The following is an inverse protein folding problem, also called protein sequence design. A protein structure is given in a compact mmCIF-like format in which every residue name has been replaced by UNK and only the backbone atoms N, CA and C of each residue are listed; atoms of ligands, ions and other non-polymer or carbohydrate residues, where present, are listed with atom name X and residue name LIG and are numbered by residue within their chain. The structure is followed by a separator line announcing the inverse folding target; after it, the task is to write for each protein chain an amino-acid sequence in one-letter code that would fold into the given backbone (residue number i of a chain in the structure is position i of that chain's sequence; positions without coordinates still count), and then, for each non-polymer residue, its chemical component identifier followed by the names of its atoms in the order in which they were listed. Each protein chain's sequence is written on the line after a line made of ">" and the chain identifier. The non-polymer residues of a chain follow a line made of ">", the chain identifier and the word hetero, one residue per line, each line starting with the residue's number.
data_IF_840127455300
#
_entry.id   IF_840127455300
#
_cell.length_a   1.000
_cell.length_b   1.000
_cell.length_c   1.000
_cell.angle_alpha   90.00
_cell.angle_beta   90.00
_cell.angle_gamma   90.00
#
_symmetry.space_group_name_H-M   'P 1'
#
loop_
_entity.id
_entity.type
_entity.pdbx_description
1 polymer ?
#
# COMPACT_ATOMS: atom_id res chain seq x y z
N UNK A 1 1.55 25.39 -7.59
CA UNK A 1 1.69 24.25 -7.80
C UNK A 1 1.80 23.64 -6.82
N UNK A 2 1.02 21.58 -6.74
CA UNK A 2 0.80 20.91 -5.89
C UNK A 2 2.17 20.40 -5.66
N UNK A 3 2.44 20.07 -4.44
CA UNK A 3 3.83 19.50 -4.10
C UNK A 3 3.41 18.03 -4.52
N UNK A 4 4.49 17.33 -5.38
CA UNK A 4 4.41 16.01 -6.42
C UNK A 4 4.56 14.80 -5.19
N UNK A 5 5.28 15.47 -4.03
CA UNK A 5 5.83 14.41 -2.89
C UNK A 5 4.14 14.05 -2.23
N UNK A 6 3.29 15.13 -1.99
CA UNK A 6 2.20 15.16 -1.20
C UNK A 6 0.82 14.67 -1.66
N UNK A 7 1.00 15.15 -3.40
CA UNK A 7 -0.14 15.02 -3.96
C UNK A 7 -0.37 13.69 -4.59
N UNK A 8 -1.64 12.83 -4.36
CA UNK A 8 -1.77 11.28 -5.44
C UNK A 8 -1.81 11.78 -6.93
N UNK A 9 -0.49 11.89 -7.61
CA UNK A 9 -0.88 11.44 -8.96
C UNK A 9 -1.67 10.08 -9.27
N UNK A 10 -2.70 9.92 -10.43
CA UNK A 10 -2.88 8.81 -11.18
C UNK A 10 -1.97 7.98 -12.05
N UNK A 11 -1.96 7.32 -11.36
CA UNK A 11 -1.31 5.77 -11.93
C UNK A 11 -2.09 4.53 -12.67
N UNK A 12 -1.56 4.66 -13.96
CA UNK A 12 -2.26 3.33 -14.57
C UNK A 12 -1.47 2.83 -15.12
N UNK A 13 -1.74 0.89 -14.75
CA UNK A 13 -1.55 0.14 -15.18
C UNK A 13 -2.51 -0.72 -15.96
N UNK A 14 -1.93 -2.29 -17.03
CA UNK A 14 -3.34 -2.63 -17.40
C UNK A 14 -3.95 -3.48 -16.77
N UNK A 15 -3.86 -3.84 -14.99
CA UNK A 15 -4.72 -4.65 -14.20
C UNK A 15 -5.29 -3.48 -13.66
N UNK A 16 -4.44 -1.97 -13.25
CA UNK A 16 -4.48 -1.51 -12.16
C UNK A 16 -4.77 -0.24 -12.26
N UNK A 17 -5.38 0.49 -11.67
CA UNK A 17 -5.36 2.10 -11.55
C UNK A 17 -5.43 2.50 -10.01
N UNK A 18 -3.73 3.24 -10.13
CA UNK A 18 -4.37 4.06 -8.44
C UNK A 18 -4.77 5.32 -8.74
N UNK A 19 -5.88 5.72 -7.95
CA UNK A 19 -6.20 7.16 -8.47
C UNK A 19 -6.95 7.93 -7.15
N UNK A 20 -6.29 9.42 -6.67
CA UNK A 20 -6.33 9.71 -5.61
C UNK A 20 -7.89 9.53 -4.52
N UNK A 21 -7.93 8.51 -3.39
CA UNK A 21 -8.66 8.55 -2.36
C UNK A 21 -9.80 9.56 -2.32
N UNK A 22 -11.21 9.26 -2.71
CA UNK A 22 -12.14 10.42 -2.56
C UNK A 22 -13.21 9.83 -1.56
N UNK A 23 -14.03 10.19 -1.45
CA UNK A 23 -15.29 9.94 -0.07
C UNK A 23 -16.76 9.22 -0.95
N UNK A 24 -16.12 9.42 -2.19
CA UNK A 24 -17.12 8.55 -3.05
C UNK A 24 -16.65 7.29 -3.45
N UNK A 25 -15.65 6.64 -3.03
CA UNK A 25 -15.38 5.17 -2.96
C UNK A 25 -15.60 4.74 -1.86
N UNK A 26 -16.38 5.03 -0.97
CA UNK A 26 -16.91 4.59 0.37
C UNK A 26 -17.59 3.25 -0.24
N UNK A 27 -18.89 3.35 -0.89
CA UNK A 27 -19.65 2.05 -1.39
C UNK A 27 -18.30 0.96 -1.75
N UNK A 28 -17.85 1.30 -2.54
CA UNK A 28 -17.12 0.49 -3.02
C UNK A 28 -16.07 -0.20 -2.45
N UNK A 29 -15.49 0.69 -1.69
CA UNK A 29 -14.56 -0.30 -0.68
C UNK A 29 -14.96 -0.99 0.62
N UNK A 30 -16.40 -0.46 0.98
CA UNK A 30 -16.97 -1.55 1.82
C UNK A 30 -17.29 -2.87 1.18
N UNK A 31 -17.57 -2.82 -0.24
CA UNK A 31 -18.56 -3.94 -0.73
C UNK A 31 -16.64 -4.97 -1.01
N UNK A 32 -15.60 -4.05 -1.39
CA UNK A 32 -14.32 -4.52 -1.05
C UNK A 32 -13.67 -5.28 0.02
N UNK A 33 -14.32 -4.83 1.11
CA UNK A 33 -13.59 -5.06 2.76
C UNK A 33 -14.85 -5.81 3.64
N UNK A 34 -15.50 -6.46 2.06
CA UNK A 34 -16.89 -7.59 3.05
C UNK A 34 -16.31 -8.81 3.80
N UNK A 35 -14.89 -9.59 3.91
CA UNK A 35 -13.93 -10.61 4.73
C UNK A 35 -13.24 -9.89 6.10
N UNK A 36 -13.43 -9.97 6.64
CA UNK A 36 -12.66 -9.68 8.01
C UNK A 36 -10.92 -9.77 7.93
N UNK A 37 -11.03 -11.01 6.98
CA UNK A 37 -9.33 -11.64 7.07
C UNK A 37 -8.49 -10.94 6.58
N UNK A 38 -9.00 -9.86 5.67
CA UNK A 38 -8.46 -8.58 5.03
C UNK A 38 -7.51 -7.53 6.10
N UNK A 39 -8.21 -7.72 7.11
CA UNK A 39 -7.95 -6.85 7.88
C UNK A 39 -7.73 -7.40 9.45
N UNK A 40 -7.24 -8.36 9.62
CA UNK A 40 -6.22 -9.23 10.49
C UNK A 40 -5.01 -8.40 11.44
N UNK A 41 -4.45 -7.95 10.19
CA UNK A 41 -3.01 -7.12 11.10
C UNK A 41 -2.96 -5.76 10.39
N UNK A 42 -4.37 -5.18 10.27
CA UNK A 42 -4.63 -4.12 10.63
C UNK A 42 -5.19 -3.36 11.72
N UNK A 43 -4.67 -2.26 12.28
CA UNK A 43 -5.24 -1.93 13.46
C UNK A 43 -6.28 -1.45 13.59
N UNK A 44 -7.45 -1.61 14.01
CA UNK A 44 -8.83 -0.74 14.62
C UNK A 44 -9.17 -1.00 13.06
N UNK A 45 -9.25 -2.00 12.14
CA UNK A 45 -10.25 -2.49 10.85
C UNK A 45 -10.87 -3.53 11.42
N UNK A 46 -12.02 -3.45 10.69
CA UNK A 46 -13.03 -4.71 11.43
C UNK A 46 -13.90 -4.57 9.75
N UNK A 47 -14.72 -5.54 9.21
CA UNK A 47 -15.48 -5.70 8.11
C UNK A 47 -16.45 -4.14 8.21
N UNK A 48 -16.11 -3.77 7.25
CA UNK A 48 -16.67 -2.55 6.32
C UNK A 48 -17.74 -2.34 6.49
N UNK A 49 -18.85 -1.95 6.74
CA UNK A 49 -20.30 -0.91 6.09
C UNK A 49 -19.97 0.24 5.35
N UNK A 50 -20.39 0.78 4.43
CA UNK A 50 -20.21 2.04 3.72
C UNK A 50 -20.19 3.72 4.58
N UNK A 51 -20.78 3.05 5.83
CA UNK A 51 -20.73 4.19 6.95
C UNK A 51 -19.35 4.00 7.56
N UNK A 52 -18.70 3.28 8.18
CA UNK A 52 -17.83 2.70 8.12
C UNK A 52 -16.17 3.19 7.21
N UNK A 53 -16.81 2.57 6.02
CA UNK A 53 -15.85 3.42 4.81
C UNK A 53 -15.60 4.41 4.91
N UNK A 54 -16.81 5.40 4.80
CA UNK A 54 -16.91 6.90 4.54
C UNK A 54 -16.00 7.56 6.05
N UNK A 55 -16.34 6.92 7.43
CA UNK A 55 -15.61 7.48 8.48
C UNK A 55 -14.26 7.44 7.98
N UNK A 56 -13.60 6.02 7.65
CA UNK A 56 -12.25 5.75 6.91
C UNK A 56 -11.81 6.77 6.07
N UNK A 57 -12.03 7.14 5.49
CA UNK A 57 -11.75 8.28 4.34
C UNK A 57 -11.51 9.08 4.77
N UNK A 58 -12.42 9.94 5.27
CA UNK A 58 -12.50 10.88 6.12
C UNK A 58 -11.32 11.02 6.81
N UNK A 59 -11.08 10.26 7.93
CA UNK A 59 -9.92 9.80 8.59
C UNK A 59 -8.25 10.19 7.90
N UNK A 60 -8.54 9.32 6.92
CA UNK A 60 -7.38 9.21 6.17
C UNK A 60 -7.03 10.40 5.29
N UNK A 61 -7.74 11.00 4.35
CA UNK A 61 -8.20 12.34 4.00
C UNK A 61 -7.49 13.61 4.94
N UNK A 62 -7.62 13.47 6.22
CA UNK A 62 -7.72 14.70 6.97
C UNK A 62 -5.80 14.53 7.79
N UNK A 63 -5.42 13.34 7.45
CA UNK A 63 -4.40 12.97 7.71
C UNK A 63 -2.85 13.11 6.74
N UNK A 64 -2.31 14.40 7.24
CA UNK A 64 -1.80 14.79 6.26
C UNK A 64 -0.12 14.18 5.70
N UNK A 65 -0.08 13.23 6.57
CA UNK A 65 1.24 12.23 6.79
C UNK A 65 0.94 11.14 5.75
N UNK A 66 -0.27 10.93 5.69
CA UNK A 66 -0.72 10.47 3.95
C UNK A 66 -1.11 10.86 2.65
N UNK A 67 -0.80 9.79 1.90
CA UNK A 67 -1.14 10.40 0.36
C UNK A 67 -1.64 8.73 0.02
N UNK A 68 -3.10 8.82 0.07
CA UNK A 68 -3.91 7.39 -0.40
C UNK A 68 -4.14 7.71 -1.54
N UNK A 69 -3.93 6.65 -2.13
CA UNK A 69 -4.77 6.04 -3.25
C UNK A 69 -6.03 5.34 -2.83
N UNK A 70 -7.23 5.10 -3.92
CA UNK A 70 -8.13 3.86 -4.59
C UNK A 70 -7.51 2.88 -5.17
N UNK A 71 -7.52 1.58 -5.29
CA UNK A 71 -6.82 0.34 -6.11
C UNK A 71 -8.51 0.11 -6.90
N UNK A 72 -7.80 0.71 -8.44
CA UNK A 72 -9.13 0.06 -9.26
C UNK A 72 -8.60 -1.10 -10.54
N UNK A 73 -9.62 -2.18 -10.12
CA UNK A 73 -9.16 -3.40 -11.14
C UNK A 73 -9.82 -2.46 -12.50
N UNK A 74 -8.86 -2.49 -13.26
CA UNK A 74 -9.78 -2.21 -14.60
C UNK A 74 -10.04 -3.05 -15.75
N UNK A 75 -10.38 -4.42 -15.08
CA UNK A 75 -11.11 -5.13 -15.56
C UNK A 75 -12.40 -5.18 -15.80
N UNK A 76 -12.89 -5.06 -14.08
CA UNK A 76 -14.35 -4.52 -13.44
C UNK A 76 -14.61 -3.17 -13.39
N UNK A 77 -13.15 -2.45 -13.52
CA UNK A 77 -13.78 -1.07 -12.72
C UNK A 77 -14.26 -1.32 -11.21
N UNK A 78 -14.24 -1.81 -10.37
CA UNK A 78 -14.32 -1.98 -9.14
C UNK A 78 -13.13 -1.80 -8.43
N UNK A 79 -13.44 -1.05 -7.13
CA UNK A 79 -12.37 -0.44 -6.35
C UNK A 79 -12.14 -2.33 -5.42
N UNK A 80 -10.87 -2.48 -5.77
CA UNK A 80 -10.14 -3.59 -4.79
C UNK A 80 -9.67 -3.62 -3.44
N UNK A 81 -9.33 -2.12 -3.31
CA UNK A 81 -8.84 -1.39 -2.16
C UNK A 81 -7.69 -0.48 -1.77
N UNK A 82 -7.27 -0.11 -1.12
CA UNK A 82 -6.20 0.88 -0.42
C UNK A 82 -5.23 0.94 -0.65
N UNK A 83 -4.18 1.99 -0.95
CA UNK A 83 -2.73 2.10 -0.44
C UNK A 83 -2.02 3.34 0.04
N UNK A 84 -1.18 3.64 0.35
CA UNK A 84 -0.73 5.11 0.91
C UNK A 84 0.82 4.97 0.80
N UNK A 85 1.37 6.41 0.00
CA UNK A 85 2.64 6.01 0.88
C UNK A 85 2.64 7.38 2.32
N UNK A 86 3.21 7.00 3.08
CA UNK A 86 3.41 8.01 4.55
C UNK A 86 4.74 7.36 4.63
N UNK A 87 5.14 8.61 5.83
CA UNK A 87 6.54 8.84 5.97
C UNK A 87 7.13 9.75 4.86
N UNK A 88 6.60 10.11 4.26
CA UNK A 88 6.96 11.08 3.15
C UNK A 88 8.01 12.04 3.31
N UNK A 89 9.52 12.20 3.32
CA UNK A 89 10.28 13.25 3.16
C UNK A 89 11.38 13.52 1.98
N UNK A 90 11.02 14.75 1.73
CA UNK A 90 11.59 14.79 0.59
C UNK A 90 13.16 15.41 0.04
N UNK A 91 13.32 15.73 1.83
CA UNK A 91 14.65 16.55 1.64
C UNK A 91 15.70 14.89 1.91
N UNK A 92 15.21 13.88 2.57
CA UNK A 92 15.94 12.63 2.53
C UNK A 92 15.54 11.89 1.25
N UNK A 93 14.50 11.98 0.51
CA UNK A 93 14.30 11.71 -0.44
C UNK A 93 13.54 10.20 -0.29
N UNK A 94 13.04 9.99 0.43
CA UNK A 94 12.52 8.87 1.23
C UNK A 94 10.82 8.46 1.43
N UNK A 95 10.43 7.33 0.92
CA UNK A 95 9.18 6.92 1.58
C UNK A 95 8.82 6.00 1.81
N UNK A 96 7.46 5.88 2.98
CA UNK A 96 7.39 4.35 3.03
C UNK A 96 5.85 4.12 2.37
N UNK A 97 5.86 2.84 1.78
CA UNK A 97 4.69 2.12 1.17
C UNK A 97 3.49 0.97 2.01
N UNK A 98 2.45 1.50 2.74
CA UNK A 98 1.76 0.79 3.92
C UNK A 98 0.19 1.26 3.85
N UNK A 99 -0.46 1.17 4.59
CA UNK A 99 -1.97 1.00 5.04
C UNK A 99 -2.51 0.28 3.34
N UNK A 100 -1.55 -0.85 3.04
CA UNK A 100 -2.64 -1.08 2.00
C UNK A 100 -3.24 -2.85 2.58
N UNK A 101 -4.49 -2.61 1.63
CA UNK A 101 -5.15 -3.45 1.80
C UNK A 101 -6.19 -3.86 0.69
N UNK A 102 -6.30 -4.82 0.07
CA UNK A 102 -6.96 -5.40 -0.91
C UNK A 102 -8.18 -6.42 -0.43
N UNK A 103 -9.37 -6.08 -0.92
CA UNK A 103 -10.52 -7.33 -0.99
C UNK A 103 -9.96 -8.98 -1.10
N UNK A 104 -10.43 -9.91 -0.71
CA UNK A 104 -9.89 -11.14 -0.82
C UNK A 104 -10.13 -11.68 -2.39
N UNK A 105 -11.27 -11.45 -2.69
CA UNK A 105 -12.10 -11.99 -4.33
C UNK A 105 -10.73 -11.25 -5.42
N UNK A 106 -10.18 -10.32 -4.92
CA UNK A 106 -8.54 -9.60 -5.54
C UNK A 106 -7.49 -10.22 -5.43
N UNK A 107 -7.21 -11.35 -4.64
CA UNK A 107 -5.80 -11.71 -4.09
C UNK A 107 -5.67 -12.97 -5.01
N UNK A 108 -4.00 -12.99 -5.54
CA UNK A 108 -3.73 -13.75 -6.53
C UNK A 108 -3.65 -13.49 -7.87
N UNK A 109 -4.38 -12.46 -8.27
CA UNK A 109 -4.76 -12.07 -9.79
C UNK A 109 -3.58 -11.12 -10.00
N UNK A 110 -2.75 -10.60 -9.80
CA UNK A 110 -1.62 -9.98 -10.18
C UNK A 110 -2.24 -8.69 -9.87
N UNK A 111 -2.69 -8.09 -9.79
CA UNK A 111 -3.15 -6.48 -9.02
C UNK A 111 -2.38 -5.85 -8.25
N UNK A 112 -1.82 -6.61 -6.94
CA UNK A 112 -1.02 -6.22 -6.04
C UNK A 112 0.10 -5.72 -6.64
N UNK A 113 0.39 -6.71 -6.81
CA UNK A 113 2.31 -6.64 -7.84
C UNK A 113 2.06 -5.35 -8.51
N UNK A 114 1.04 -5.35 -9.61
CA UNK A 114 1.18 -4.20 -10.47
C UNK A 114 1.07 -3.05 -9.80
N UNK A 115 0.17 -2.70 -8.59
CA UNK A 115 -0.08 -1.28 -8.05
C UNK A 115 1.12 -1.28 -7.40
N UNK A 116 2.16 -2.12 -6.73
CA UNK A 116 3.57 -2.12 -6.28
C UNK A 116 4.48 -1.55 -7.49
N UNK A 117 4.10 -2.04 -8.81
CA UNK A 117 5.23 -1.65 -9.79
C UNK A 117 4.78 -0.14 -9.94
N UNK A 118 3.79 0.22 -9.59
CA UNK A 118 3.15 1.81 -10.34
C UNK A 118 4.05 2.74 -9.32
N UNK A 119 3.99 2.38 -8.08
CA UNK A 119 4.15 2.96 -6.79
C UNK A 119 5.46 3.13 -6.86
N UNK A 120 6.27 1.80 -6.83
CA UNK A 120 7.96 2.43 -6.83
C UNK A 120 8.32 2.31 -8.22
N UNK A 121 7.47 3.27 -9.12
CA UNK A 121 7.80 3.84 -10.09
C UNK A 121 8.00 5.01 -10.27
N UNK A 122 6.74 5.55 -9.39
CA UNK A 122 6.54 6.73 -8.95
C UNK A 122 7.57 7.21 -7.93
N UNK A 123 8.24 6.33 -6.65
CA UNK A 123 8.64 6.73 -5.96
C UNK A 123 10.19 7.27 -6.37
N UNK A 124 10.87 5.77 -7.33
CA UNK A 124 12.07 5.96 -7.60
C UNK A 124 12.19 7.00 -9.22
N UNK A 125 11.68 6.36 -9.96
CA UNK A 125 11.62 7.01 -11.51
C UNK A 125 11.19 8.70 -11.19
N UNK A 126 10.19 9.06 -10.38
CA UNK A 126 9.47 10.26 -10.60
C UNK A 126 9.46 11.32 -9.66
N UNK A 127 9.87 10.54 -8.12
CA UNK A 127 10.03 11.54 -7.52
C UNK A 127 11.79 11.40 -6.84
N UNK A 128 12.43 10.75 -7.31
CA UNK A 128 13.76 9.87 -7.48
C UNK A 128 13.95 9.83 -5.88
N UNK A 129 13.26 9.58 -5.31
CA UNK A 129 13.54 8.42 -4.14
C UNK A 129 14.99 7.39 -4.04
N UNK A 130 15.92 7.82 -3.07
CA UNK A 130 16.82 6.83 -2.85
C UNK A 130 16.43 5.75 -2.12
N UNK A 131 15.23 6.04 -0.80
CA UNK A 131 15.17 4.77 -0.39
C UNK A 131 13.45 4.60 -0.55
N UNK A 132 13.21 3.58 -0.54
CA UNK A 132 11.53 2.88 -0.05
C UNK A 132 11.24 1.70 0.92
N UNK A 133 10.41 2.15 1.94
CA UNK A 133 10.44 1.28 3.19
C UNK A 133 8.99 0.72 2.94
N UNK A 134 8.68 -0.54 4.11
CA UNK A 134 7.52 -1.37 4.16
C UNK A 134 7.74 -1.74 5.67
N UNK A 135 7.34 -1.57 6.70
CA UNK A 135 6.39 -2.06 8.18
C UNK A 135 5.46 -3.01 8.02
N UNK A 136 5.75 -3.91 8.34
CA UNK A 136 4.70 -5.47 8.47
C UNK A 136 4.55 -5.33 10.28
N UNK A 137 3.75 -6.23 10.52
CA UNK A 137 3.96 -7.37 11.71
C UNK A 137 4.09 -8.22 11.65
N UNK A 138 5.29 -8.46 12.28
CA UNK A 138 6.19 -9.83 12.39
C UNK A 138 5.37 -10.81 12.54
N UNK A 139 3.93 -10.74 12.69
CA UNK A 139 2.97 -12.26 12.95
C UNK A 139 2.31 -12.29 11.26
N UNK A 140 2.12 -11.38 10.62
CA UNK A 140 1.97 -11.05 9.25
C UNK A 140 3.09 -12.10 8.06
N UNK A 141 2.74 -12.72 8.22
CA UNK A 141 3.81 -13.77 7.08
C UNK A 141 3.56 -13.77 5.64
N UNK A 142 2.61 -13.47 5.38
CA UNK A 142 1.58 -13.25 4.08
C UNK A 142 2.63 -11.71 3.42
N UNK A 143 2.23 -11.00 4.74
CA UNK A 143 2.56 -9.76 4.20
C UNK A 143 4.17 -9.21 3.94
N UNK A 144 5.27 -10.13 4.54
CA UNK A 144 6.59 -10.34 4.81
C UNK A 144 7.06 -11.01 3.46
N UNK A 145 6.17 -12.03 3.50
CA UNK A 145 6.30 -12.78 1.72
C UNK A 145 5.93 -12.00 0.33
N UNK A 146 5.23 -11.31 0.54
CA UNK A 146 4.90 -10.36 -0.34
C UNK A 146 5.64 -8.96 -0.49
N UNK A 147 6.31 -8.60 0.46
CA UNK A 147 7.58 -7.15 0.51
C UNK A 147 8.44 -8.17 -0.06
N UNK A 148 9.35 -9.09 0.00
CA UNK A 148 10.45 -9.67 0.02
C UNK A 148 10.24 -10.10 -1.38
N UNK A 149 8.64 -10.54 -1.82
CA UNK A 149 8.90 -11.25 -3.38
C UNK A 149 9.04 -9.42 -4.72
N UNK A 150 8.71 -8.41 -4.00
CA UNK A 150 9.02 -7.50 -4.51
C UNK A 150 10.68 -6.84 -4.85
N UNK A 151 11.52 -7.94 -4.18
CA UNK A 151 12.47 -7.48 -3.88
C UNK A 151 13.63 -6.87 -2.85
N UNK A 152 12.45 -5.96 -2.17
CA UNK A 152 12.67 -5.69 -0.93
C UNK A 152 13.65 -6.64 -0.01
N UNK A 153 14.49 -5.99 0.58
CA UNK A 153 15.77 -6.57 2.01
C UNK A 153 15.07 -6.21 3.41
N UNK A 154 14.70 -7.43 4.12
CA UNK A 154 14.64 -7.20 5.33
C UNK A 154 15.82 -6.91 6.20
N UNK A 155 15.30 -5.77 7.16
CA UNK A 155 16.71 -4.91 7.68
C UNK A 155 16.77 -5.33 9.24
N UNK A 156 15.11 -5.37 9.62
CA UNK A 156 15.82 -5.83 10.82
C UNK A 156 13.90 -5.84 11.91
N UNK A 157 13.83 -5.85 13.03
CA UNK A 157 12.93 -5.41 13.92
C UNK A 157 12.72 -4.65 14.43
N UNK A 158 11.62 -3.79 14.98
CA UNK A 158 11.40 -3.00 15.81
C UNK A 158 10.77 -3.78 17.03
N UNK A 159 11.31 -3.99 18.38
CA UNK A 159 10.75 -5.02 19.02
C UNK A 159 9.53 -3.69 19.53
N UNK A 160 8.04 -4.53 19.95
CA UNK A 160 7.35 -3.22 21.10
C UNK A 160 6.79 -2.27 20.31
N UNK A 161 6.71 -2.63 18.99
CA UNK A 161 7.23 -0.85 18.39
C UNK A 161 5.52 0.09 18.30
N UNK A 162 4.70 -1.15 18.37
CA UNK A 162 3.28 -0.49 18.17
C UNK A 162 2.14 -1.53 19.34
N UNK A 163 0.85 -0.64 19.59
CA UNK A 163 0.29 -1.71 20.13
C UNK A 163 -0.68 -2.51 19.30
N UNK A 164 -1.28 -3.77 19.32
CA UNK A 164 -2.29 -4.56 18.96
C UNK A 164 -3.72 -3.62 19.61
N UNK A 165 -5.06 -4.32 18.54
CA UNK A 165 -6.17 -4.06 19.08
C UNK A 165 -6.53 -5.45 20.25
N UNK A 166 -5.43 -6.58 20.27
CA UNK A 166 -5.78 -7.50 21.75
C UNK A 166 -5.22 -7.27 22.92
N UNK A 167 -4.91 -5.88 22.81
CA UNK A 167 -3.58 -5.48 24.17
C UNK A 167 -2.16 -6.05 24.36
N UNK A 168 -1.93 -7.01 23.15
CA UNK A 168 -0.59 -7.24 22.83
C UNK A 168 0.44 -6.14 22.08
N UNK A 169 1.60 -6.23 22.41
CA UNK A 169 2.71 -4.94 21.28
C UNK A 169 3.18 -6.00 20.23
N UNK A 170 3.44 -5.34 18.98
CA UNK A 170 3.19 -5.60 18.09
C UNK A 170 5.19 -5.69 18.17
N UNK A 171 5.89 -6.28 17.41
CA UNK A 171 7.11 -6.51 16.77
C UNK A 171 7.11 -6.24 15.49
N UNK A 172 7.73 -5.23 14.83
CA UNK A 172 7.42 -5.24 13.32
C UNK A 172 8.17 -5.00 13.04
N UNK A 173 8.33 -5.56 11.51
CA UNK A 173 9.85 -6.44 10.68
C UNK A 173 9.26 -4.76 9.93
N UNK A 174 10.93 -4.10 9.33
CA UNK A 174 11.18 -3.38 8.62
C UNK A 174 12.15 -3.84 7.04
N UNK A 175 11.54 -3.51 6.09
CA UNK A 175 11.89 -3.44 4.71
C UNK A 175 12.47 -2.51 4.01
N UNK A 176 13.21 -2.55 2.99
CA UNK A 176 13.40 -1.35 2.25
C UNK A 176 13.82 -1.95 0.61
N UNK A 177 13.68 -0.89 0.04
CA UNK A 177 14.39 -1.36 -1.14
C UNK A 177 15.21 -0.07 -1.28
N UNK A 178 16.28 -0.05 -2.46
CA UNK A 178 16.93 1.62 -2.90
C UNK A 178 17.20 2.15 -4.50
N UNK A 179 17.41 2.87 -4.50
CA UNK A 179 17.22 2.95 -5.46
C UNK A 179 18.82 2.49 -7.10
N UNK A 180 20.04 2.00 -6.54
CA UNK A 180 20.38 0.75 -7.21
C UNK A 180 19.60 -0.37 -7.38
N UNK A 181 18.74 -0.73 -6.54
CA UNK A 181 18.15 -2.06 -6.53
C UNK A 181 17.02 -2.29 -7.13
N UNK A 182 16.49 -0.76 -7.66
CA UNK A 182 15.00 -0.71 -8.36
C UNK A 182 15.09 -1.40 -9.81
N UNK A 183 16.09 -1.18 -10.68
CA UNK A 183 16.05 -1.27 -12.10
C UNK A 183 16.14 -2.55 -12.46
N UNK A 184 16.59 -3.82 -11.12
CA UNK A 184 16.95 -5.25 -11.30
C UNK A 184 15.25 -5.92 -10.99
N UNK A 185 14.37 -5.03 -9.91
CA UNK A 185 13.50 -5.17 -9.47
C UNK A 185 12.16 -4.49 -10.25
N UNK A 186 11.95 -3.84 -10.72
CA UNK A 186 11.09 -3.19 -12.05
C UNK A 186 11.31 -4.05 -13.05
N UNK A 187 12.30 -4.87 -13.46
CA UNK A 187 12.64 -5.60 -14.61
C UNK A 187 11.83 -6.92 -14.55
N UNK A 188 12.41 -7.22 -13.01
CA UNK A 188 11.37 -8.29 -12.85
C UNK A 188 9.94 -8.67 -12.35
N UNK A 189 9.51 -7.64 -11.75
CA UNK A 189 8.03 -7.34 -11.33
C UNK A 189 7.48 -7.13 -12.89
N UNK A 190 7.75 -6.63 -13.61
CA UNK A 190 7.40 -6.47 -15.23
C UNK A 190 7.45 -7.81 -16.07
N UNK A 191 8.18 -8.40 -16.17
CA UNK A 191 8.40 -9.66 -16.40
C UNK A 191 7.52 -10.72 -15.68
N UNK A 192 6.60 -10.84 -14.51
CA UNK A 192 6.18 -11.52 -13.82
C UNK A 192 4.54 -11.24 -13.98
N UNK A 193 4.36 -9.83 -14.39
CA UNK A 193 3.18 -9.19 -14.80
C UNK A 193 2.82 -10.20 -16.41
N UNK A 194 4.06 -10.42 -17.26
CA UNK A 194 3.53 -10.77 -18.81
C UNK A 194 3.09 -12.28 -18.58
N UNK A 195 3.10 -13.10 -17.29
CA UNK A 195 2.89 -14.70 -17.39
C UNK A 195 1.36 -14.80 -17.06
#
# INVERSE_FOLDING_TARGET
>A
MSDPWTTPATLSGTLVRLEALRPDHAASLAAAGDDPVVFEHLRGWDVMTPEVAAARIERTLANPALVPWAQVDLRTGEVAGMTCFYDVDAELRTVAIGHTWIGRRFWRNGLNTEAKLLLLTRAFDELGCVRVVWHTDIRNERSQAAIARLGAQREGVLRKHKPRDDGSWRDTVTFSMLDDEWPQARDRLAAALRR
#
